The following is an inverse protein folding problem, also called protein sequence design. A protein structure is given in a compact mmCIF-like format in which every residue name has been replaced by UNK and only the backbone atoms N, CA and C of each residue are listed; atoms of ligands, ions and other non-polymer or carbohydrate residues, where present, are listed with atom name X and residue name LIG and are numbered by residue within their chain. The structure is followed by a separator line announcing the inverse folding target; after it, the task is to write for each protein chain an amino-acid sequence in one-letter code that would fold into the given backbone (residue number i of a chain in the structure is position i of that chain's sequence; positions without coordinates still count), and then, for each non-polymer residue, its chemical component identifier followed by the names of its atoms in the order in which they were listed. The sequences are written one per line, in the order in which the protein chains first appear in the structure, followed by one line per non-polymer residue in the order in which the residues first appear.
data_IF_923936870392
#
_entry.id   IF_923936870392
#
_cell.length_a   1.000
_cell.length_b   1.000
_cell.length_c   1.000
_cell.angle_alpha   90.00
_cell.angle_beta   90.00
_cell.angle_gamma   90.00
#
_symmetry.space_group_name_H-M   'P 1'
#
loop_
_entity.id
_entity.type
_entity.pdbx_description
1 polymer ?
#
# COMPACT_ATOMS: atom_id res chain seq x y z
N UNK A 1 17.93 30.22 0.77
CA UNK A 1 16.96 30.72 -0.32
C UNK A 1 16.62 29.79 -0.39
N UNK A 2 15.66 29.48 -0.75
CA UNK A 2 14.42 28.08 -1.60
C UNK A 2 14.68 28.06 -2.91
N UNK A 3 15.30 27.75 -4.02
CA UNK A 3 15.39 27.63 -5.29
C UNK A 3 14.01 26.58 -5.43
N UNK A 4 13.08 28.14 -6.42
CA UNK A 4 12.02 27.27 -7.20
C UNK A 4 10.69 26.66 -6.94
N UNK A 5 9.95 26.90 -6.45
CA UNK A 5 8.71 26.12 -5.73
C UNK A 5 7.68 26.06 -6.88
N UNK A 6 8.56 25.28 -7.80
CA UNK A 6 7.72 24.90 -8.95
C UNK A 6 7.02 23.50 -9.17
N UNK A 7 5.75 23.35 -9.42
CA UNK A 7 5.11 22.06 -9.64
C UNK A 7 4.35 21.50 -8.75
N UNK A 8 2.74 21.97 -8.51
CA UNK A 8 1.61 20.94 -8.42
C UNK A 8 2.13 19.98 -9.43
N UNK A 9 2.18 18.84 -8.90
CA UNK A 9 1.69 17.62 -9.72
C UNK A 9 0.41 17.61 -10.41
N UNK A 10 0.78 16.95 -11.77
CA UNK A 10 -1.10 16.99 -12.26
C UNK A 10 -1.49 16.31 -11.81
N UNK A 11 -3.02 16.21 -11.09
CA UNK A 11 -3.69 15.37 -11.09
C UNK A 11 -4.41 14.40 -12.10
N UNK A 12 -4.25 12.93 -11.71
CA UNK A 12 -4.39 11.79 -12.63
C UNK A 12 -5.97 11.81 -12.76
N UNK A 13 -6.50 11.80 -13.94
CA UNK A 13 -7.73 11.53 -14.70
C UNK A 13 -7.95 9.88 -14.42
N UNK A 14 -9.62 9.76 -14.29
CA UNK A 14 -9.54 7.95 -14.64
C UNK A 14 -8.65 7.27 -16.03
N UNK A 15 -8.63 8.06 -17.07
CA UNK A 15 -7.75 8.11 -18.11
C UNK A 15 -6.40 6.92 -18.06
N UNK A 16 -5.96 8.10 -17.36
CA UNK A 16 -4.62 8.24 -17.10
C UNK A 16 -4.33 6.97 -16.13
N UNK A 17 -4.87 6.54 -14.77
CA UNK A 17 -5.10 5.33 -14.33
C UNK A 17 -5.13 4.22 -14.61
N UNK A 18 -6.48 4.33 -15.75
CA UNK A 18 -6.52 2.99 -16.73
C UNK A 18 -5.72 2.76 -17.35
N UNK A 19 -4.48 3.53 -18.06
CA UNK A 19 -3.61 3.64 -18.29
C UNK A 19 -2.20 2.65 -18.03
N UNK A 20 -2.39 3.06 -16.86
CA UNK A 20 -1.39 3.00 -15.98
C UNK A 20 -1.53 1.71 -15.30
N UNK A 21 -2.83 1.14 -15.11
CA UNK A 21 -3.57 -0.19 -15.00
C UNK A 21 -3.19 -0.98 -15.89
N UNK A 22 -3.28 -1.37 -17.44
CA UNK A 22 -2.84 -1.93 -18.07
C UNK A 22 -1.09 -2.10 -18.47
N UNK A 23 -0.30 -1.22 -17.92
CA UNK A 23 1.00 -1.05 -18.33
C UNK A 23 1.62 -2.21 -17.26
N UNK A 24 1.13 -2.14 -16.31
CA UNK A 24 1.50 -2.75 -15.17
C UNK A 24 1.35 -4.43 -15.24
N UNK A 25 2.81 -5.09 -15.34
CA UNK A 25 2.82 -6.30 -15.73
C UNK A 25 2.57 -7.03 -14.01
N UNK A 26 3.34 -6.67 -13.31
CA UNK A 26 3.64 -7.25 -12.12
C UNK A 26 2.76 -7.37 -10.88
N UNK A 27 2.48 -8.70 -10.68
CA UNK A 27 1.04 -8.45 -9.50
C UNK A 27 1.29 -7.34 -8.48
N UNK A 28 2.55 -7.55 -8.23
CA UNK A 28 2.76 -6.68 -6.66
C UNK A 28 2.88 -5.15 -7.18
N UNK A 29 3.56 -4.75 -7.81
CA UNK A 29 3.16 -3.69 -8.11
C UNK A 29 2.08 -2.95 -8.47
N UNK A 30 1.17 -3.71 -9.27
CA UNK A 30 -0.15 -3.65 -9.14
C UNK A 30 -0.80 -3.40 -8.23
N UNK A 31 -0.79 -4.40 -6.93
CA UNK A 31 -1.10 -4.27 -5.57
C UNK A 31 -1.03 -3.00 -4.83
N UNK A 32 0.26 -2.70 -4.83
CA UNK A 32 0.84 -1.45 -4.40
C UNK A 32 0.17 -0.39 -4.93
N UNK A 33 -0.13 -0.15 -6.42
CA UNK A 33 -0.39 1.07 -7.07
C UNK A 33 -2.13 1.07 -6.45
N UNK A 34 -3.21 -0.26 -6.30
CA UNK A 34 -4.03 -0.64 -5.55
C UNK A 34 -4.21 -0.20 -4.98
N UNK A 35 -3.65 -0.72 -3.73
CA UNK A 35 -3.83 -0.33 -2.17
C UNK A 35 -3.59 1.53 -2.09
N UNK A 36 -2.84 2.05 -2.88
CA UNK A 36 -2.53 3.26 -2.55
C UNK A 36 -3.75 4.36 -3.16
N UNK A 37 -3.69 4.21 -4.32
CA UNK A 37 -5.40 4.59 -4.98
C UNK A 37 -6.01 4.87 -3.60
N UNK A 38 -6.89 3.49 -3.07
CA UNK A 38 -7.83 3.07 -2.67
C UNK A 38 -7.48 3.70 -1.43
N UNK A 39 -6.27 3.61 -0.55
CA UNK A 39 -6.09 4.13 0.79
C UNK A 39 -5.18 5.47 1.12
N UNK A 40 -4.92 6.09 0.05
CA UNK A 40 -3.94 6.99 -0.03
C UNK A 40 -2.82 7.03 0.99
N UNK A 41 -2.53 6.33 1.59
CA UNK A 41 -1.05 5.83 2.39
C UNK A 41 -0.10 5.96 1.36
N UNK A 42 1.05 6.03 2.79
CA UNK A 42 2.45 6.41 1.84
C UNK A 42 3.22 5.12 1.52
N UNK A 43 3.84 5.20 0.55
CA UNK A 43 3.89 4.04 -0.42
C UNK A 43 5.14 2.69 0.67
N UNK A 44 5.86 3.84 1.89
CA UNK A 44 6.50 2.95 2.92
C UNK A 44 5.90 2.16 3.45
N UNK A 45 4.68 3.04 3.93
CA UNK A 45 3.99 2.03 5.11
C UNK A 45 3.41 0.84 4.25
N UNK A 46 2.71 0.95 2.89
CA UNK A 46 2.25 -0.25 2.00
C UNK A 46 3.73 -1.07 2.09
N UNK A 47 4.47 -0.96 2.15
CA UNK A 47 5.29 -1.92 1.22
C UNK A 47 6.00 -2.57 2.62
N UNK A 48 5.60 -1.92 3.86
CA UNK A 48 5.86 -3.11 5.07
C UNK A 48 4.44 -3.58 5.47
N UNK A 49 3.54 -3.63 5.33
CA UNK A 49 2.23 -4.42 5.53
C UNK A 49 2.43 -5.86 5.73
N UNK A 50 2.01 -6.17 6.80
CA UNK A 50 2.04 -7.71 6.99
C UNK A 50 0.57 -8.59 6.20
N UNK A 51 1.06 -9.90 5.75
CA UNK A 51 -0.50 -10.74 5.35
C UNK A 51 -1.18 -10.43 6.64
N UNK A 52 -1.33 -10.57 8.06
CA UNK A 52 -1.80 -10.39 8.77
C UNK A 52 -2.57 -8.83 9.19
N UNK A 53 -1.68 -7.81 8.55
CA UNK A 53 -2.95 -6.44 8.42
C UNK A 53 -3.82 -6.65 7.80
N UNK A 54 -3.71 -8.00 6.51
CA UNK A 54 -4.86 -7.80 5.40
C UNK A 54 -6.15 -8.51 5.39
N UNK A 55 -5.63 -10.02 5.74
CA UNK A 55 -5.84 -11.42 5.81
C UNK A 55 -5.81 -12.00 6.99
N UNK A 56 -7.01 -12.47 7.48
CA UNK A 56 -7.46 -13.57 8.58
C UNK A 56 -6.83 -15.05 8.56
N UNK A 57 -6.53 -15.74 9.13
CA UNK A 57 -5.72 -17.31 9.56
C UNK A 57 -6.25 -17.87 8.59
N UNK A 58 -7.14 -17.73 7.70
CA UNK A 58 -7.83 -18.33 6.75
C UNK A 58 -7.31 -17.96 5.11
N UNK A 59 -6.40 -16.96 5.21
CA UNK A 59 -6.48 -16.13 4.22
C UNK A 59 -8.02 -15.57 2.88
N UNK A 60 -8.55 -14.83 4.49
CA UNK A 60 -9.96 -14.34 3.62
C UNK A 60 -9.35 -12.59 3.97
N UNK A 61 -9.78 -12.08 3.27
CA UNK A 61 -9.46 -10.19 2.99
C UNK A 61 -10.53 -9.93 4.22
N UNK A 62 -10.01 -9.39 5.25
CA UNK A 62 -10.37 -8.44 6.54
C UNK A 62 -11.40 -7.39 5.87
N UNK A 63 -12.45 -6.87 6.68
CA UNK A 63 -12.94 -5.40 6.09
C UNK A 63 -12.49 -3.86 6.49
N UNK A 64 -10.89 -4.55 6.68
CA UNK A 64 -10.36 -3.15 7.15
C UNK A 64 -8.60 -3.63 6.83
N UNK A 65 -8.15 -2.45 6.33
CA UNK A 65 -6.80 -2.85 6.33
C UNK A 65 -5.61 -1.79 7.51
N UNK A 66 -4.84 -2.36 8.21
CA UNK A 66 -4.00 -2.00 9.59
C UNK A 66 -3.25 -1.56 9.29
N UNK A 67 -2.92 -0.23 8.73
CA UNK A 67 -1.43 0.25 9.05
C UNK A 67 -1.09 0.70 10.33
N UNK A 68 -0.26 -0.05 10.83
CA UNK A 68 0.68 0.01 12.30
C UNK A 68 1.43 1.73 12.36
N UNK A 69 0.99 1.27 13.30
CA UNK A 69 1.88 2.81 13.81
C UNK A 69 3.78 3.05 13.75
N UNK A 70 4.06 1.71 13.91
CA UNK A 70 5.38 1.58 13.80
C UNK A 70 5.80 1.91 12.52
N UNK A 71 5.40 1.35 11.30
CA UNK A 71 5.33 1.34 9.87
C UNK A 71 5.21 3.11 9.52
N UNK A 72 4.84 4.13 9.93
CA UNK A 72 4.58 5.45 9.86
C UNK A 72 5.54 6.26 10.25
N UNK A 73 5.10 7.60 9.85
CA UNK A 73 6.38 8.00 10.33
C UNK A 73 5.78 9.31 11.43
N UNK A 74 6.74 9.10 12.88
CA UNK A 74 6.16 9.92 13.60
C UNK A 74 5.63 11.03 13.34
N UNK A 75 4.38 11.77 14.24
CA UNK A 75 3.87 13.40 14.04
C UNK A 75 4.50 14.38 14.34
N UNK A 76 4.20 15.35 13.78
CA UNK A 76 4.88 16.64 15.05
C UNK A 76 4.36 16.58 16.24
N UNK A 77 3.80 15.87 16.71
CA UNK A 77 3.61 15.78 18.30
C UNK A 77 4.42 14.50 18.53
N UNK A 78 5.15 13.58 18.07
CA UNK A 78 5.75 12.56 18.85
C UNK A 78 5.41 11.40 18.72
N UNK A 79 3.83 10.93 18.18
CA UNK A 79 2.96 9.64 18.14
C UNK A 79 2.63 9.48 16.35
N UNK A 80 3.18 8.65 16.24
CA UNK A 80 2.49 7.45 15.26
C UNK A 80 1.52 6.79 15.68
N UNK A 81 0.41 6.99 15.20
CA UNK A 81 -0.83 5.98 15.47
C UNK A 81 -1.38 5.39 14.13
N UNK A 82 -1.82 3.91 14.57
CA UNK A 82 -2.17 2.99 14.04
C UNK A 82 -3.57 3.45 13.80
N UNK A 83 -3.33 2.80 11.88
CA UNK A 83 -4.75 3.91 11.30
C UNK A 83 -5.61 2.06 10.08
N UNK A 84 -6.62 1.92 10.95
CA UNK A 84 -7.23 1.13 9.97
C UNK A 84 -8.29 1.67 8.42
N UNK A 85 -8.51 1.57 7.67
CA UNK A 85 -8.90 1.89 5.95
C UNK A 85 -9.78 0.95 5.63
N UNK A 86 -11.23 1.19 5.78
CA UNK A 86 -11.70 -0.05 5.06
C UNK A 86 -11.57 -0.17 3.55
N UNK A 87 -11.85 -1.31 3.13
CA UNK A 87 -11.26 -1.76 1.92
C UNK A 87 -12.27 -1.65 0.96
N UNK A 88 -12.34 -1.08 0.05
CA UNK A 88 -13.65 -0.62 -0.91
C UNK A 88 -13.43 -2.05 -1.67
N UNK A 89 -14.85 -2.36 -2.16
CA UNK A 89 -15.21 -3.47 -2.61
C UNK A 89 -14.27 -3.90 -4.40
N UNK A 90 -13.70 -2.85 -4.64
CA UNK A 90 -12.58 -3.17 -5.80
C UNK A 90 -11.54 -3.38 -5.35
N UNK A 91 -11.12 -2.93 -4.21
CA UNK A 91 -9.96 -3.43 -3.67
C UNK A 91 -9.78 -5.20 -3.14
N UNK A 92 -11.09 -4.88 -2.73
CA UNK A 92 -11.34 -6.57 -2.26
C UNK A 92 -10.93 -7.12 -3.36
N UNK A 93 -11.54 -7.40 -4.61
CA UNK A 93 -11.38 -8.10 -5.81
C UNK A 93 -9.44 -8.27 -6.09
N UNK A 94 -8.90 -7.37 -5.51
CA UNK A 94 -7.64 -7.04 -6.11
C UNK A 94 -6.62 -7.90 -4.77
N UNK A 95 -7.64 -8.00 -3.72
CA UNK A 95 -6.44 -8.45 -2.91
C UNK A 95 -7.18 -10.15 -2.76
N UNK A 96 -8.19 -10.49 -3.41
CA UNK A 96 -8.71 -11.84 -3.43
C UNK A 96 -8.00 -12.32 -4.47
N UNK A 97 -7.39 -11.66 -5.96
CA UNK A 97 -6.95 -12.50 -6.92
C UNK A 97 -5.34 -12.28 -6.28
N UNK A 98 -4.89 -12.27 -5.27
CA UNK A 98 -3.51 -11.84 -4.91
C UNK A 98 -3.25 -12.88 -4.29
N UNK A 99 -1.77 -13.89 -4.62
CA UNK A 99 -1.46 -14.93 -3.96
C UNK A 99 -0.46 -14.51 -3.20
N UNK A 100 -0.65 -13.57 -1.49
CA UNK A 100 0.16 -13.61 -0.62
C UNK A 100 0.97 -15.09 -0.17
N UNK A 101 1.78 -14.02 0.50
CA UNK A 101 2.77 -15.74 1.08
C UNK A 101 1.62 -15.76 1.91
N UNK A 102 2.38 -16.80 3.22
CA UNK A 102 1.55 -17.51 4.11
C UNK A 102 1.51 -16.72 5.30
N UNK A 103 2.64 -16.08 5.71
CA UNK A 103 2.95 -14.95 7.04
C UNK A 103 4.00 -14.25 6.54
N UNK A 104 3.81 -13.16 7.56
CA UNK A 104 5.14 -12.27 7.16
C UNK A 104 4.74 -11.04 6.44
N UNK A 105 5.93 -10.44 6.23
CA UNK A 105 5.45 -9.32 5.19
C UNK A 105 4.39 -9.75 3.90
N UNK A 106 3.56 -9.04 3.60
CA UNK A 106 3.11 -9.34 2.27
C UNK A 106 3.66 -9.25 0.71
N UNK A 107 4.74 -8.35 0.77
CA UNK A 107 5.37 -7.82 -0.06
C UNK A 107 7.38 -8.05 0.58
N UNK A 108 7.56 -9.75 0.37
CA UNK A 108 8.68 -9.92 0.75
C UNK A 108 10.05 -9.66 -0.56
N UNK A 109 10.52 -9.69 0.13
CA UNK A 109 12.05 -9.67 -0.71
C UNK A 109 13.42 -10.26 -0.07
N UNK A 110 14.62 -10.46 -0.58
CA UNK A 110 15.57 -11.18 -0.50
C UNK A 110 16.67 -10.42 0.96
N UNK A 111 16.15 -8.89 0.21
CA UNK A 111 17.28 -7.60 0.69
C UNK A 111 17.43 -7.90 2.58
N UNK A 112 18.24 -7.04 3.01
CA UNK A 112 18.32 -7.24 4.52
C UNK A 112 16.91 -6.97 4.95
N UNK A 113 15.81 -6.23 4.64
CA UNK A 113 15.02 -5.60 5.52
C UNK A 113 13.90 -6.88 5.54
N UNK A 114 13.88 -8.06 4.75
CA UNK A 114 12.97 -8.40 4.25
C UNK A 114 11.77 -8.23 3.69
N UNK A 115 11.67 -7.02 3.28
CA UNK A 115 10.74 -6.65 2.46
C UNK A 115 11.36 -6.13 1.59
N UNK A 116 10.06 -5.07 0.14
CA UNK A 116 10.30 -4.10 -0.85
C UNK A 116 10.79 -3.36 -0.17
N UNK A 117 11.81 -2.19 -0.58
CA UNK A 117 12.32 -0.90 -0.39
C UNK A 117 11.99 -0.21 -1.46
N UNK A 118 11.82 1.31 -0.97
CA UNK A 118 11.42 2.35 -1.82
C UNK A 118 12.71 2.89 -1.95
#
# INVERSE_FOLDING_TARGET
MKNHRQGQAAIWDSGTIKKLRAAMRSPVQRLIFEISLFTGERIGAITQLKVSDIYDDHGRVLETITFRSVTRKSTKHGLAATRQVPIHPDLRLHLERFNPPRSGYLFPSEGISGHITS
#
